data_IF_328475358281
#
_entry.id   IF_328475358281
#
_cell.length_a   1.000
_cell.length_b   1.000
_cell.length_c   1.000
_cell.angle_alpha   90.00
_cell.angle_beta   90.00
_cell.angle_gamma   90.00
#
_symmetry.space_group_name_H-M   'P 1'
#
loop_
_entity.id
_entity.type
_entity.pdbx_description
1 polymer ?
#
# COMPACT_ATOMS: atom_id res chain seq x y z
N UNK A 1 24.17 1.81 12.36
CA UNK A 1 24.07 1.44 11.09
C UNK A 1 22.37 1.09 11.14
N UNK A 2 21.95 -0.27 12.25
CA UNK A 2 21.11 -0.16 13.20
C UNK A 2 20.50 1.29 13.26
N UNK A 3 21.18 2.12 13.96
CA UNK A 3 20.11 2.83 14.70
C UNK A 3 19.51 4.09 13.66
N UNK A 4 20.43 4.15 12.71
CA UNK A 4 20.15 4.93 11.72
C UNK A 4 18.98 4.88 11.52
N UNK A 5 18.99 3.54 10.69
CA UNK A 5 17.73 2.95 10.23
C UNK A 5 16.82 3.12 11.07
N UNK A 6 16.55 2.60 12.12
CA UNK A 6 15.26 2.80 13.20
C UNK A 6 15.16 4.49 12.95
N UNK A 7 15.57 5.02 13.37
CA UNK A 7 15.81 6.60 12.99
C UNK A 7 14.59 7.33 11.87
N UNK A 8 15.33 7.07 11.24
CA UNK A 8 15.06 7.58 9.93
C UNK A 8 13.89 6.90 9.21
N UNK A 9 13.89 5.19 9.41
CA UNK A 9 13.16 4.63 8.73
C UNK A 9 11.94 3.84 9.51
N UNK A 10 12.11 4.17 10.49
CA UNK A 10 11.26 3.16 11.53
C UNK A 10 9.88 3.88 10.56
N UNK A 11 8.94 4.80 10.90
CA UNK A 11 8.17 4.79 10.44
C UNK A 11 7.67 4.55 8.59
N UNK A 12 9.16 5.21 8.21
CA UNK A 12 9.01 4.74 6.69
C UNK A 12 8.71 3.08 6.73
N UNK A 13 9.29 2.31 7.31
CA UNK A 13 9.31 0.49 7.11
C UNK A 13 7.58 0.24 7.87
N UNK A 14 7.52 1.05 8.75
CA UNK A 14 6.13 0.64 8.78
C UNK A 14 4.92 0.54 7.82
N UNK A 15 5.42 1.88 6.88
CA UNK A 15 4.09 3.00 5.77
C UNK A 15 4.89 1.59 4.45
N UNK A 16 5.64 1.05 4.26
CA UNK A 16 6.22 -0.01 3.80
C UNK A 16 5.46 -1.43 3.36
N UNK A 17 5.50 -1.61 5.18
CA UNK A 17 4.92 -2.96 5.05
C UNK A 17 3.64 -3.16 5.10
N UNK A 18 3.28 -1.70 5.35
CA UNK A 18 1.11 -1.98 5.34
C UNK A 18 1.08 -1.78 3.63
N UNK A 19 1.99 -1.04 3.02
CA UNK A 19 1.40 -1.00 1.37
C UNK A 19 1.93 -2.37 0.90
N UNK A 20 2.93 -2.89 1.80
CA UNK A 20 3.00 -4.41 0.62
C UNK A 20 1.65 -5.39 1.57
N UNK A 21 1.33 -5.20 2.64
CA UNK A 21 0.30 -5.94 2.75
C UNK A 21 -1.16 -5.71 2.17
N UNK A 22 -1.19 -4.16 1.83
CA UNK A 22 -2.08 -3.70 0.92
C UNK A 22 -1.85 -4.27 -0.78
N UNK A 23 -1.15 -4.77 -1.04
CA UNK A 23 -0.77 -5.28 -2.27
C UNK A 23 -1.24 -6.75 -2.41
N UNK A 24 -0.81 -7.16 -1.33
CA UNK A 24 -1.09 -8.97 -1.71
C UNK A 24 -2.64 -9.04 -0.96
N UNK A 25 -3.47 -7.76 -0.13
CA UNK A 25 -4.77 -8.13 0.20
C UNK A 25 -5.76 -7.67 -1.11
N UNK A 26 -5.28 -6.64 -1.61
CA UNK A 26 -5.68 -6.24 -3.14
C UNK A 26 -5.95 -7.20 -3.88
N UNK A 27 -4.86 -8.34 -4.35
CA UNK A 27 -5.14 -10.02 -4.82
C UNK A 27 -5.54 -10.28 -4.43
N UNK A 28 -6.04 -10.83 -3.25
CA UNK A 28 -6.76 -12.14 -2.53
C UNK A 28 -8.48 -11.21 -2.52
N UNK A 29 -8.18 -9.62 -2.54
CA UNK A 29 -10.17 -9.16 -2.16
C UNK A 29 -9.89 -7.96 -3.64
N UNK A 30 -10.34 -8.85 -4.98
CA UNK A 30 -10.39 -7.79 -5.94
C UNK A 30 -11.62 -6.90 -5.68
N UNK A 31 -12.03 -6.92 -5.18
CA UNK A 31 -14.03 -6.39 -5.04
C UNK A 31 -13.68 -5.82 -3.52
N UNK A 32 -12.59 -5.34 -2.70
CA UNK A 32 -12.60 -4.63 -1.78
C UNK A 32 -12.16 -3.19 -2.18
N UNK A 33 -13.46 -2.02 -1.55
CA UNK A 33 -13.02 -1.02 -1.19
C UNK A 33 -11.78 -0.32 -1.08
N UNK A 34 -11.73 0.50 -1.36
CA UNK A 34 -10.12 1.34 -0.77
C UNK A 34 -10.30 1.75 0.72
N UNK A 35 -11.48 1.80 1.07
CA UNK A 35 -11.51 2.33 2.38
C UNK A 35 -11.42 0.57 3.42
N UNK A 36 -11.88 -0.60 2.89
CA UNK A 36 -11.77 -1.41 3.51
C UNK A 36 -10.64 -2.05 3.33
N UNK A 37 -9.54 -1.66 2.38
CA UNK A 37 -8.51 -1.78 2.22
C UNK A 37 -7.49 -1.51 3.33
N UNK A 38 -7.81 0.39 3.39
CA UNK A 38 -7.26 1.11 4.40
C UNK A 38 -7.32 0.32 5.78
N UNK A 39 -8.37 0.40 6.06
CA UNK A 39 -8.92 -0.26 7.37
C UNK A 39 -8.26 -1.61 7.57
N UNK A 40 -7.90 -2.33 6.87
CA UNK A 40 -7.08 -3.58 6.60
C UNK A 40 -5.77 -3.53 7.09
N UNK A 41 -4.92 -2.72 6.58
CA UNK A 41 -3.80 -2.11 6.24
C UNK A 41 -3.72 -1.12 7.60
N UNK A 42 -4.56 -0.69 8.49
CA UNK A 42 -3.93 -0.34 9.79
C UNK A 42 -4.31 1.34 9.51
N UNK A 43 -4.66 1.56 8.02
CA UNK A 43 -4.54 3.14 8.13
C UNK A 43 -5.47 3.78 8.55
N UNK A 44 -5.56 4.98 9.15
CA UNK A 44 -7.15 5.92 9.68
C UNK A 44 -8.26 6.52 8.35
N UNK A 45 -7.46 6.43 7.49
CA UNK A 45 -8.79 6.75 6.36
C UNK A 45 -8.02 6.22 4.91
N UNK A 46 -9.01 6.31 4.07
CA UNK A 46 -8.34 6.02 2.31
C UNK A 46 -7.93 6.93 2.35
N UNK A 47 -8.00 7.96 2.67
CA UNK A 47 -7.40 8.98 1.95
C UNK A 47 -5.25 9.47 2.51
N UNK A 48 -5.21 8.88 3.62
CA UNK A 48 -4.10 8.45 4.06
C UNK A 48 -3.36 7.27 2.94
N UNK A 49 -4.21 6.51 3.32
CA UNK A 49 -3.85 4.98 2.75
C UNK A 49 -2.74 5.33 1.04
N UNK A 50 -4.39 6.06 0.31
CA UNK A 50 -3.70 6.22 -0.86
C UNK A 50 -2.26 6.80 -1.28
N UNK A 51 -2.52 8.47 0.15
CA UNK A 51 -1.33 9.37 -0.35
C UNK A 51 -0.20 8.27 0.27
N UNK A 52 0.05 7.33 1.20
CA UNK A 52 0.90 6.34 1.36
C UNK A 52 1.57 5.71 0.19
N UNK A 53 0.52 4.75 -0.34
CA UNK A 53 0.19 3.42 -1.20
C UNK A 53 1.43 4.50 -2.55
N UNK A 54 0.66 5.95 -3.06
CA UNK A 54 1.12 6.38 -4.16
C UNK A 54 2.63 6.91 -3.39
N UNK A 55 3.11 7.28 -2.46
CA UNK A 55 4.26 7.34 -2.03
C UNK A 55 5.27 6.90 -2.08
N UNK A 56 4.71 5.23 -1.76
CA UNK A 56 5.92 4.46 -1.67
C UNK A 56 5.86 3.43 -3.12
N UNK A 57 5.04 3.35 -3.67
CA UNK A 57 4.69 2.16 -4.59
C UNK A 57 4.84 2.89 -6.06
N UNK A 58 4.93 4.25 -6.37
CA UNK A 58 4.75 5.20 -7.25
C UNK A 58 3.39 5.24 -8.24
N UNK A 59 2.28 4.46 -7.77
CA UNK A 59 1.27 4.57 -8.09
C UNK A 59 0.06 4.64 -7.18
N UNK A 60 -1.26 5.10 -7.50
CA UNK A 60 -2.16 5.23 -6.30
C UNK A 60 -2.63 3.40 -6.61
N UNK A 61 -3.63 3.15 -5.30
CA UNK A 61 -3.95 1.79 -5.46
C UNK A 61 -4.80 1.54 -6.32
N UNK A 62 -5.43 2.52 -7.30
CA UNK A 62 -6.41 2.23 -8.06
C UNK A 62 -5.29 2.18 -9.45
N UNK A 63 -4.76 2.84 -9.65
CA UNK A 63 -3.86 2.81 -10.71
C UNK A 63 -3.02 1.96 -11.11
N UNK A 64 -2.58 1.27 -9.41
CA UNK A 64 -1.64 -0.16 -9.46
C UNK A 64 -2.71 -0.97 -9.69
N UNK A 65 -3.62 -0.89 -9.48
CA UNK A 65 -4.62 -2.25 -9.40
C UNK A 65 -4.60 -2.29 -11.04
N UNK A 66 -5.38 -1.07 -12.34
CA UNK A 66 -4.98 -1.68 -13.33
C UNK A 66 -4.29 -1.61 -14.04
N UNK A 67 -2.63 -1.01 -13.78
CA UNK A 67 -1.57 -1.71 -14.40
C UNK A 67 -1.62 -3.30 -13.95
N UNK A 68 -1.68 -3.41 -12.79
CA UNK A 68 -1.46 -5.37 -11.98
C UNK A 68 -2.47 -5.80 -12.85
N UNK A 69 -3.16 -5.94 -13.91
CA UNK A 69 -4.11 -6.32 -14.03
C UNK A 69 -3.77 -6.28 -15.76
N UNK A 70 -3.35 -5.31 -16.16
CA UNK A 70 -2.70 -5.16 -17.61
C UNK A 70 -1.34 -5.88 -17.58
N UNK A 71 -0.60 -5.79 -16.75
CA UNK A 71 1.02 -6.95 -16.82
C UNK A 71 0.10 -8.25 -16.84
N UNK A 72 -0.91 -8.66 -16.14
CA UNK A 72 -1.29 -9.86 -15.66
C UNK A 72 -1.72 -10.28 -16.82
N UNK A 73 -2.42 -9.42 -18.01
CA UNK A 73 -3.07 -10.12 -18.92
C UNK A 73 -2.66 -10.34 -19.91
N UNK A 74 -1.27 -10.37 -19.72
CA UNK A 74 -0.14 -10.17 -20.80
C UNK A 74 0.44 -11.85 -20.36
#
# INVERSE_FOLDING_TARGET
>A
MVNQTYKMGFPELLNILRVDYAQRYIRSHPDASQEEIAKACGFLSASSFNSTFKRISGFTPKVWTARKDSIAGR
#
